data_IF_893890317250
#
_entry.id   IF_893890317250
#
_cell.length_a   1.000
_cell.length_b   1.000
_cell.length_c   1.000
_cell.angle_alpha   90.00
_cell.angle_beta   90.00
_cell.angle_gamma   90.00
#
_symmetry.space_group_name_H-M   'P 1'
#
loop_
_entity.id
_entity.type
_entity.pdbx_description
1 polymer ?
#
# COMPACT_ATOMS: atom_id res chain seq x y z
N UNK A 1 -16.40 -6.25 -11.04
CA UNK A 1 -16.31 -4.20 -10.28
C UNK A 1 -14.79 -3.82 -10.78
N UNK A 2 -15.17 -2.10 -10.98
CA UNK A 2 -13.97 -1.45 -11.08
C UNK A 2 -12.85 -1.17 -10.03
N UNK A 3 -11.84 -0.88 -10.29
CA UNK A 3 -10.54 -0.63 -8.97
C UNK A 3 -10.87 0.28 -7.98
N UNK A 4 -12.24 1.45 -8.12
CA UNK A 4 -12.82 1.91 -7.00
C UNK A 4 -13.79 1.42 -6.42
N UNK A 5 -14.65 0.52 -7.17
CA UNK A 5 -15.17 -0.30 -6.25
C UNK A 5 -14.84 -1.26 -5.39
N UNK A 6 -13.95 -1.94 -5.61
CA UNK A 6 -13.04 -2.93 -5.09
C UNK A 6 -12.15 -2.25 -3.73
N UNK A 7 -11.58 -1.22 -3.96
CA UNK A 7 -10.87 -0.51 -2.64
C UNK A 7 -12.13 -0.55 -1.67
N UNK A 8 -13.19 0.62 -2.12
CA UNK A 8 -14.07 0.78 -1.02
C UNK A 8 -15.28 -0.65 -0.40
N UNK A 9 -15.16 -1.53 -1.00
CA UNK A 9 -15.47 -2.80 -0.48
C UNK A 9 -14.46 -3.77 0.60
N UNK A 10 -13.43 -3.53 0.25
CA UNK A 10 -11.96 -4.06 0.80
C UNK A 10 -12.01 -3.12 2.40
N UNK A 11 -11.97 -1.56 2.42
CA UNK A 11 -12.04 -0.98 2.90
C UNK A 11 -13.33 -0.70 4.40
N UNK A 12 -14.47 -1.82 3.76
CA UNK A 12 -15.49 -1.90 4.87
C UNK A 12 -15.31 -3.39 5.08
N UNK A 13 -14.46 -3.97 4.96
CA UNK A 13 -14.07 -5.42 5.34
C UNK A 13 -15.08 -6.49 4.68
N UNK A 14 -15.47 -5.91 3.22
CA UNK A 14 -15.62 -7.29 2.21
C UNK A 14 -14.87 -7.81 1.33
N UNK A 15 -15.60 -8.40 0.90
CA UNK A 15 -14.76 -9.29 -0.21
C UNK A 15 -15.07 -9.04 -1.63
N UNK A 16 -14.17 -8.53 -2.17
CA UNK A 16 -14.21 -7.69 -3.82
C UNK A 16 -13.72 -8.79 -4.75
N UNK A 17 -14.46 -8.56 -5.98
CA UNK A 17 -14.03 -9.88 -6.84
C UNK A 17 -12.49 -9.97 -7.16
N UNK A 18 -11.45 -9.35 -6.22
CA UNK A 18 -10.40 -9.58 -6.41
C UNK A 18 -9.62 -9.16 -5.34
N UNK A 19 -8.18 -9.21 -5.25
CA UNK A 19 -7.69 -8.39 -4.27
C UNK A 19 -7.04 -7.00 -4.44
N UNK A 20 -7.72 -5.58 -4.07
CA UNK A 20 -6.90 -4.41 -4.57
C UNK A 20 -5.69 -4.16 -4.11
N UNK A 21 -4.50 -3.37 -5.04
CA UNK A 21 -3.14 -3.19 -5.16
C UNK A 21 -3.07 -1.53 -4.57
N UNK A 22 -2.29 -1.19 -4.03
CA UNK A 22 -2.07 0.17 -3.76
C UNK A 22 -0.35 0.38 -3.73
N UNK A 23 0.16 0.16 -4.24
CA UNK A 23 1.79 -0.06 -4.41
C UNK A 23 2.15 1.81 -3.99
N UNK A 24 2.46 2.36 -2.83
CA UNK A 24 3.06 3.53 -2.16
C UNK A 24 1.99 4.78 -2.69
N UNK A 25 1.19 4.28 -1.78
CA UNK A 25 -0.16 5.24 -1.55
C UNK A 25 0.26 6.31 -0.84
N UNK A 26 1.71 6.66 -0.56
CA UNK A 26 1.39 8.46 0.79
C UNK A 26 2.00 9.22 -0.41
N UNK A 27 3.11 8.87 -1.09
CA UNK A 27 3.85 10.05 -1.98
C UNK A 27 2.94 10.00 -3.04
N UNK A 28 2.60 8.88 -3.96
CA UNK A 28 2.18 8.97 -5.22
C UNK A 28 0.95 9.73 -5.44
N UNK A 29 0.14 10.22 -4.28
CA UNK A 29 -0.76 10.78 -4.23
C UNK A 29 -0.26 12.76 -4.31
N UNK A 30 0.27 12.81 -3.16
CA UNK A 30 0.62 14.59 -3.39
C UNK A 30 1.31 14.42 -4.70
N UNK A 31 2.37 13.74 -5.24
CA UNK A 31 3.01 13.97 -6.30
C UNK A 31 2.00 14.45 -7.62
N UNK A 32 1.13 13.64 -7.64
CA UNK A 32 0.19 13.42 -8.85
C UNK A 32 -0.38 14.76 -8.79
N UNK A 33 -1.13 14.61 -7.27
CA UNK A 33 -1.99 16.05 -7.51
C UNK A 33 -1.08 17.53 -7.58
N UNK A 34 0.20 17.48 -7.20
CA UNK A 34 0.80 18.71 -7.26
C UNK A 34 1.55 18.67 -8.77
N UNK A 35 1.68 17.52 -9.61
CA UNK A 35 2.85 17.25 -10.57
C UNK A 35 4.12 17.58 -10.37
N UNK A 36 4.71 17.42 -8.97
CA UNK A 36 5.69 17.70 -8.19
C UNK A 36 6.76 16.23 -7.85
N UNK A 37 7.85 16.13 -8.08
CA UNK A 37 8.99 15.31 -7.38
C UNK A 37 8.42 14.94 -6.04
N UNK A 38 9.29 14.18 -5.10
CA UNK A 38 9.04 13.59 -3.94
C UNK A 38 9.99 15.08 -2.73
N UNK A 39 10.44 15.18 -3.82
CA UNK A 39 11.59 16.19 -2.75
C UNK A 39 11.27 17.45 -2.96
N UNK A 40 10.55 18.35 -4.06
CA UNK A 40 9.93 19.27 -3.67
C UNK A 40 8.82 19.51 -3.08
N UNK A 41 8.09 18.03 -2.32
CA UNK A 41 7.11 18.25 -1.60
C UNK A 41 7.37 18.08 -0.52
N UNK A 42 8.54 17.35 0.27
CA UNK A 42 8.87 17.28 1.38
C UNK A 42 10.11 17.40 2.01
N UNK A 43 11.08 17.37 1.14
CA UNK A 43 11.96 18.18 1.75
C UNK A 43 12.89 19.21 1.51
N UNK A 44 12.11 19.59 0.55
CA UNK A 44 12.42 21.03 -0.51
C UNK A 44 11.14 22.03 0.39
N UNK A 45 9.85 21.39 0.68
CA UNK A 45 8.37 22.24 1.16
C UNK A 45 8.40 23.37 0.32
N UNK A 46 8.73 22.73 -1.20
CA UNK A 46 8.27 23.85 -2.31
C UNK A 46 6.56 23.58 -2.87
N UNK A 47 5.96 23.77 -1.99
CA UNK A 47 4.42 23.85 -2.29
C UNK A 47 3.82 25.19 -2.88
N UNK A 48 2.85 25.29 -3.47
CA UNK A 48 2.78 26.53 -4.57
C UNK A 48 2.03 27.66 -3.25
N UNK A 49 2.71 28.53 -2.91
CA UNK A 49 1.80 29.71 -2.47
C UNK A 49 0.26 29.93 -2.42
N UNK A 50 -0.25 29.21 -1.47
CA UNK A 50 -1.56 29.10 -1.57
C UNK A 50 -2.16 27.77 -1.92
N UNK A 51 -1.68 26.81 -1.27
CA UNK A 51 -2.60 25.28 -1.06
C UNK A 51 -3.02 25.33 0.13
N UNK A 52 -4.28 26.02 1.01
CA UNK A 52 -4.64 25.88 2.01
C UNK A 52 -5.74 24.51 2.63
N UNK A 53 -5.03 24.19 3.97
CA UNK A 53 -5.76 22.50 4.16
C UNK A 53 -7.09 22.60 3.64
N UNK A 54 -7.71 21.56 2.70
CA UNK A 54 -9.18 21.36 2.57
C UNK A 54 -9.83 21.29 4.53
N UNK A 55 -11.37 21.59 4.53
CA UNK A 55 -11.89 21.04 5.70
C UNK A 55 -12.22 19.68 5.63
N UNK A 56 -11.65 18.88 6.97
CA UNK A 56 -11.86 17.89 6.74
C UNK A 56 -13.52 17.36 6.38
N UNK A 57 -13.73 16.64 5.41
CA UNK A 57 -15.43 16.21 5.26
C UNK A 57 -15.70 15.38 6.28
N UNK A 58 -16.88 15.78 6.49
CA UNK A 58 -17.75 15.71 7.50
C UNK A 58 -18.42 13.99 7.47
N UNK A 59 -17.96 12.97 6.80
CA UNK A 59 -17.91 11.62 6.42
C UNK A 59 -16.79 11.24 7.06
N UNK A 60 -16.74 10.56 8.60
CA UNK A 60 -15.73 10.04 8.69
C UNK A 60 -15.93 8.68 8.16
N UNK A 61 -14.33 8.24 6.72
CA UNK A 61 -14.46 6.69 6.80
C UNK A 61 -13.49 6.33 7.83
N UNK A 62 -14.15 5.75 8.70
CA UNK A 62 -13.10 4.75 9.83
C UNK A 62 -12.36 4.00 9.30
N UNK A 63 -11.12 3.98 9.33
CA UNK A 63 -10.67 3.08 8.71
C UNK A 63 -9.98 2.46 9.96
N UNK A 64 -10.17 1.50 10.44
CA UNK A 64 -9.63 0.64 10.94
C UNK A 64 -8.32 0.15 10.63
N UNK A 65 -7.22 1.07 11.45
CA UNK A 65 -5.81 0.81 11.16
C UNK A 65 -5.83 -0.24 12.62
N UNK A 66 -5.64 -1.53 11.72
CA UNK A 66 -5.53 -3.11 12.35
C UNK A 66 -4.88 -2.44 13.93
N UNK A 67 -5.47 -2.82 15.05
CA UNK A 67 -4.70 -2.26 15.97
C UNK A 67 -3.32 -2.58 16.26
N UNK A 68 -2.98 -1.72 17.05
CA UNK A 68 -1.36 -1.39 16.62
C UNK A 68 -0.60 -2.69 18.05
N UNK A 69 -0.65 -3.89 18.01
CA UNK A 69 0.16 -4.37 19.18
C UNK A 69 0.43 -3.90 20.10
N UNK A 70 -0.33 -4.11 21.34
CA UNK A 70 0.62 -3.43 22.53
C UNK A 70 2.18 -3.53 22.44
N UNK A 71 2.68 -2.89 22.71
CA UNK A 71 4.51 -3.08 22.43
C UNK A 71 5.49 -3.87 23.08
N UNK A 72 4.52 -5.21 24.17
CA UNK A 72 5.28 -5.93 24.68
C UNK A 72 4.84 -7.42 23.51
N UNK A 73 4.20 -6.95 22.12
CA UNK A 73 4.47 -8.12 21.10
C UNK A 73 5.39 -8.15 20.44
N UNK A 74 6.12 -6.68 20.38
CA UNK A 74 7.24 -6.91 18.74
C UNK A 74 8.30 -7.91 18.96
N UNK A 75 8.14 -8.64 20.42
CA UNK A 75 9.16 -9.35 20.17
C UNK A 75 8.59 -11.22 19.84
N UNK A 76 7.33 -10.77 19.24
CA UNK A 76 6.99 -12.26 19.23
C UNK A 76 6.09 -11.98 17.45
N UNK A 77 6.76 -10.76 17.12
CA UNK A 77 6.31 -10.77 15.39
C UNK A 77 7.92 -11.07 14.72
N UNK A 78 8.06 -12.32 14.39
CA UNK A 78 9.02 -12.60 13.52
C UNK A 78 9.18 -11.04 12.78
N UNK A 79 10.44 -10.84 12.32
CA UNK A 79 10.26 -10.05 10.93
C UNK A 79 9.81 -10.25 9.55
N UNK A 80 9.61 -11.99 9.82
CA UNK A 80 9.43 -12.72 8.42
C UNK A 80 7.57 -12.62 8.06
N UNK A 81 6.78 -12.47 9.67
CA UNK A 81 5.80 -12.85 9.86
C UNK A 81 4.98 -11.38 9.32
N UNK A 82 4.97 -11.29 8.29
CA UNK A 82 3.51 -10.91 7.20
C UNK A 82 3.26 -9.76 7.56
N UNK A 83 4.02 -8.46 7.48
CA UNK A 83 3.59 -6.98 6.94
C UNK A 83 3.57 -6.73 5.81
N UNK A 84 3.23 -5.52 5.33
CA UNK A 84 3.06 -5.10 3.97
C UNK A 84 4.27 -5.35 2.90
N UNK A 85 4.63 -5.55 1.85
CA UNK A 85 5.72 -5.51 1.19
C UNK A 85 6.72 -4.72 1.85
N UNK A 86 8.18 -5.34 2.21
CA UNK A 86 9.44 -5.00 2.34
C UNK A 86 10.09 -3.87 1.67
N UNK A 87 10.22 -2.64 2.01
CA UNK A 87 10.36 -1.19 0.95
C UNK A 87 12.14 -1.47 0.54
N UNK A 88 13.04 -1.72 1.32
CA UNK A 88 14.04 -2.03 1.10
C UNK A 88 14.11 -3.80 -0.03
N UNK A 89 14.20 -4.58 1.28
CA UNK A 89 14.36 -5.64 0.82
C UNK A 89 14.11 -6.44 -0.56
N UNK A 90 12.43 -6.17 -0.42
CA UNK A 90 12.05 -6.85 -1.32
C UNK A 90 11.72 -6.13 -2.74
N UNK A 91 11.15 -4.52 -2.16
CA UNK A 91 10.99 -3.85 -3.37
C UNK A 91 11.91 -3.02 -4.09
N UNK A 92 13.06 -2.70 -3.42
CA UNK A 92 14.19 -1.64 -3.46
C UNK A 92 15.29 -2.73 -4.21
N UNK A 93 15.83 -3.80 -3.54
CA UNK A 93 16.66 -4.35 -4.19
C UNK A 93 16.58 -5.77 -4.13
N UNK A 94 14.97 -6.18 -4.44
CA UNK A 94 14.70 -7.71 -5.11
C UNK A 94 14.40 -7.68 -6.55
N UNK A 95 14.06 -9.02 -6.90
CA UNK A 95 13.53 -8.76 -8.16
C UNK A 95 12.35 -9.24 -8.48
N UNK A 96 11.65 -8.67 -9.46
CA UNK A 96 10.48 -8.87 -9.84
C UNK A 96 9.56 -10.48 -9.57
N UNK A 97 10.65 -11.20 -10.11
CA UNK A 97 10.12 -12.60 -8.85
C UNK A 97 10.17 -12.95 -7.83
N UNK A 98 10.88 -11.98 -6.89
CA UNK A 98 10.76 -11.73 -5.60
C UNK A 98 9.64 -11.11 -5.10
N UNK A 99 9.30 -10.10 -5.64
CA UNK A 99 8.02 -9.20 -5.63
C UNK A 99 6.75 -10.21 -5.51
N UNK A 100 6.60 -11.11 -7.09
CA UNK A 100 5.56 -11.53 -6.82
C UNK A 100 5.30 -12.79 -5.79
N UNK A 101 6.36 -13.27 -5.63
CA UNK A 101 6.00 -14.06 -4.64
C UNK A 101 5.93 -13.34 -2.97
N UNK A 102 6.68 -12.60 -3.38
CA UNK A 102 6.22 -11.90 -1.64
C UNK A 102 4.80 -11.66 -1.58
N UNK A 103 4.20 -11.04 -2.87
CA UNK A 103 3.20 -10.87 -2.76
C UNK A 103 1.55 -11.77 -2.90
N UNK A 104 2.34 -12.82 -3.42
CA UNK A 104 0.97 -14.03 -3.31
C UNK A 104 1.18 -14.29 -1.94
N UNK A 105 2.42 -14.54 -1.14
CA UNK A 105 2.29 -14.81 0.22
C UNK A 105 1.35 -14.04 1.00
N UNK A 106 1.69 -12.56 0.77
CA UNK A 106 0.74 -11.77 1.10
C UNK A 106 -0.73 -12.16 1.37
N UNK A 107 -1.06 -12.34 -0.04
CA UNK A 107 -2.27 -12.56 -0.12
C UNK A 107 -2.96 -13.77 0.53
N UNK A 108 -2.01 -14.98 0.68
CA UNK A 108 -2.54 -16.42 0.99
C UNK A 108 -2.83 -16.27 2.86
N UNK A 109 -1.67 -15.48 3.15
CA UNK A 109 -1.58 -15.28 4.27
C UNK A 109 -3.24 -14.48 4.89
N UNK A 110 -3.56 -13.69 4.38
CA UNK A 110 -4.68 -12.66 5.00
C UNK A 110 -5.72 -12.05 4.18
N UNK A 111 -5.80 -12.56 3.08
CA UNK A 111 -6.85 -12.20 2.34
C UNK A 111 -8.44 -12.66 2.80
N UNK A 112 -8.47 -13.87 3.48
CA UNK A 112 -9.26 -14.71 3.60
C UNK A 112 -10.21 -14.20 4.44
N UNK A 113 -11.57 -14.38 4.33
CA UNK A 113 -12.33 -13.02 4.72
C UNK A 113 -12.42 -11.71 4.38
N UNK A 114 -11.68 -11.13 3.88
CA UNK A 114 -12.40 -9.79 3.39
C UNK A 114 -11.28 -8.86 3.81
N UNK A 115 -11.26 -7.65 3.22
CA UNK A 115 -10.73 -6.34 4.14
C UNK A 115 -9.52 -5.97 3.56
N UNK A 116 -8.19 -7.45 2.88
CA UNK A 116 -7.32 -6.89 3.03
C UNK A 116 -7.15 -6.08 1.57
N UNK A 117 -6.12 -5.43 1.31
CA UNK A 117 -5.67 -4.58 -0.06
C UNK A 117 -4.03 -4.91 0.24
N UNK A 118 -3.65 -5.09 -1.17
CA UNK A 118 -2.00 -5.62 -1.25
C UNK A 118 -1.49 -4.03 -1.22
N UNK A 119 -0.15 -3.88 -0.50
CA UNK A 119 0.42 -2.43 -0.08
C UNK A 119 1.66 -2.83 0.19
N UNK A 120 2.89 -1.84 -0.04
CA UNK A 120 3.88 -1.72 0.35
C UNK A 120 4.25 -1.40 2.07
N UNK A 121 4.64 -1.73 2.73
CA UNK A 121 4.90 -1.61 4.15
C UNK A 121 5.25 0.08 4.64
N UNK A 122 5.96 0.41 3.26
CA UNK A 122 6.43 2.24 3.80
C UNK A 122 6.57 2.83 2.10
N UNK A 123 6.77 3.62 1.82
CA UNK A 123 7.04 4.16 0.43
C UNK A 123 8.07 3.63 -0.01
N UNK A 124 8.27 3.39 -1.15
CA UNK A 124 8.74 2.77 -2.18
C UNK A 124 10.38 3.97 -2.23
N UNK A 125 11.34 3.36 -2.02
CA UNK A 125 12.64 3.89 -2.24
C UNK A 125 12.79 4.82 -3.62
N UNK A 126 13.52 5.85 -3.74
CA UNK A 126 13.12 6.54 -5.26
C UNK A 126 13.82 5.51 -6.34
N UNK A 127 14.91 4.70 -6.35
CA UNK A 127 15.31 3.66 -6.91
C UNK A 127 14.50 2.78 -6.67
N UNK A 128 13.28 2.22 -6.15
CA UNK A 128 12.92 1.48 -6.66
C UNK A 128 12.30 0.86 -8.38
N UNK A 129 12.78 -0.28 -8.84
CA UNK A 129 12.80 -0.39 -10.35
C UNK A 129 11.14 -0.56 -10.19
N UNK A 130 10.64 -0.01 -11.35
CA UNK A 130 8.97 0.02 -12.18
C UNK A 130 8.97 -1.32 -12.57
N UNK A 131 9.88 -2.37 -12.58
CA UNK A 131 9.39 -3.87 -13.30
C UNK A 131 9.00 -4.28 -11.12
N UNK A 132 9.56 -3.78 -10.57
CA UNK A 132 9.11 -4.70 -9.25
C UNK A 132 7.58 -4.46 -8.88
N UNK A 133 7.18 -2.67 -9.11
CA UNK A 133 6.08 -2.47 -8.78
C UNK A 133 4.64 -2.91 -9.66
N UNK A 134 5.52 -3.10 -10.93
CA UNK A 134 4.87 -3.77 -11.75
C UNK A 134 4.26 -5.20 -11.88
N UNK A 135 5.19 -6.02 -10.74
CA UNK A 135 5.31 -7.69 -10.61
C UNK A 135 3.99 -7.78 -9.55
N UNK A 136 3.91 -6.69 -8.65
CA UNK A 136 3.14 -6.80 -7.67
C UNK A 136 1.71 -6.48 -8.23
N UNK A 137 1.44 -5.46 -9.07
CA UNK A 137 0.20 -5.08 -9.41
C UNK A 137 -0.45 -6.25 -10.30
N UNK A 138 0.57 -6.97 -11.19
CA UNK A 138 0.28 -8.37 -12.09
C UNK A 138 0.04 -9.18 -10.84
N UNK A 139 0.43 -9.49 -10.12
CA UNK A 139 -0.25 -10.62 -8.79
C UNK A 139 -1.56 -10.04 -8.37
N UNK A 140 -1.84 -8.88 -8.07
CA UNK A 140 -3.27 -8.36 -7.67
C UNK A 140 -4.37 -9.14 -8.29
N UNK A 141 -3.53 -8.83 -9.92
CA UNK A 141 -4.51 -8.92 -11.07
C UNK A 141 -4.72 -10.14 -11.38
N UNK A 142 -3.66 -11.15 -11.29
CA UNK A 142 -4.17 -12.39 -12.05
C UNK A 142 -3.98 -13.67 -10.71
N UNK A 143 -3.24 -13.15 -9.72
CA UNK A 143 -4.11 -14.41 -8.70
C UNK A 143 -4.37 -13.75 -7.12
N UNK A 144 -4.48 -12.20 -7.25
CA UNK A 144 -5.50 -12.17 -5.77
C UNK A 144 -6.77 -12.25 -6.11
N UNK A 145 -7.16 -12.84 -5.17
CA UNK A 145 -8.53 -13.80 -4.60
C UNK A 145 -8.62 -13.68 -3.33
N UNK A 146 -9.80 -13.74 -2.26
CA UNK A 146 -10.52 -13.81 -1.09
C UNK A 146 -10.77 -14.97 -0.95
#
# INVERSE_FOLDING_TARGET
MTSKERMLVAMTGGQPDMVPVAPDMSNTIPCKLTGKPFWDIYLYQALPHGMHPRPRPESRVDVRILRQPEESDLSSINPLEIPPLHTTEVMLKGTPGTVAEASKRAIDDTAEGGGFILSTGDQCGRDTPFANIEAMIEVARTYGRY
#
